data_IF_499209336997
#
_entry.id   IF_499209336997
#
_cell.length_a   1.000
_cell.length_b   1.000
_cell.length_c   1.000
_cell.angle_alpha   90.00
_cell.angle_beta   90.00
_cell.angle_gamma   90.00
#
_symmetry.space_group_name_H-M   'P 1'
#
loop_
_entity.id
_entity.type
_entity.pdbx_description
1 polymer ?
#
# COMPACT_ATOMS: atom_id res chain seq x y z
N UNK A 1 -74.39 -15.71 -13.96
CA UNK A 1 -74.10 -15.23 -12.57
C UNK A 1 -72.22 -15.43 -12.85
N UNK A 2 -72.15 -14.21 -13.61
CA UNK A 2 -71.24 -14.25 -14.89
C UNK A 2 -70.28 -12.59 -14.46
N UNK A 3 -71.40 -11.34 -14.06
CA UNK A 3 -70.94 -10.13 -13.68
C UNK A 3 -69.89 -10.14 -11.88
N UNK A 4 -70.40 -11.18 -11.67
CA UNK A 4 -69.04 -11.22 -10.20
C UNK A 4 -67.86 -11.16 -10.96
N UNK A 5 -67.78 -12.63 -11.67
CA UNK A 5 -66.65 -12.99 -12.34
C UNK A 5 -65.96 -12.25 -12.72
N UNK A 6 -66.83 -10.97 -13.56
CA UNK A 6 -65.91 -10.15 -14.86
C UNK A 6 -65.50 -8.97 -13.26
N UNK A 7 -66.66 -8.81 -12.72
CA UNK A 7 -66.18 -7.62 -11.88
C UNK A 7 -64.85 -8.02 -10.64
N UNK A 8 -64.89 -9.47 -10.77
CA UNK A 8 -62.99 -9.86 -9.83
C UNK A 8 -62.12 -9.95 -11.19
N UNK A 9 -62.38 -9.99 -11.92
CA UNK A 9 -60.98 -9.94 -13.31
C UNK A 9 -60.71 -9.04 -13.81
N UNK A 10 -61.85 -7.98 -13.46
CA UNK A 10 -61.01 -6.49 -14.15
C UNK A 10 -60.43 -5.63 -12.79
N UNK A 11 -61.13 -5.92 -11.48
CA UNK A 11 -60.70 -5.46 -10.47
C UNK A 11 -59.25 -5.91 -10.16
N UNK A 12 -58.64 -7.52 -10.68
CA UNK A 12 -57.39 -7.84 -10.04
C UNK A 12 -56.51 -7.38 -11.68
N UNK A 13 -57.02 -7.25 -12.30
CA UNK A 13 -56.08 -6.40 -13.73
C UNK A 13 -55.38 -4.80 -13.53
N UNK A 14 -56.93 -4.36 -12.62
CA UNK A 14 -56.36 -2.79 -12.35
C UNK A 14 -55.43 -2.75 -11.27
N UNK A 15 -55.55 -3.89 -10.60
CA UNK A 15 -54.28 -4.13 -9.29
C UNK A 15 -52.95 -4.26 -10.19
N UNK A 16 -53.01 -5.11 -10.86
CA UNK A 16 -51.89 -5.33 -11.44
C UNK A 16 -51.22 -4.00 -12.09
N UNK A 17 -51.86 -3.42 -13.29
CA UNK A 17 -51.12 -2.43 -13.91
C UNK A 17 -50.79 -1.11 -12.72
N UNK A 18 -51.06 -1.01 -11.78
CA UNK A 18 -51.18 -0.15 -10.59
C UNK A 18 -49.78 -0.60 -9.98
N UNK A 19 -49.73 -1.85 -9.52
CA UNK A 19 -48.52 -2.41 -9.49
C UNK A 19 -47.01 -2.08 -10.13
N UNK A 20 -47.00 -2.59 -11.30
CA UNK A 20 -46.17 -2.08 -12.62
C UNK A 20 -46.14 -0.64 -12.62
N UNK A 21 -46.95 0.01 -12.85
CA UNK A 21 -46.85 1.32 -12.89
C UNK A 21 -46.00 1.90 -11.83
N UNK A 22 -46.49 1.56 -11.03
CA UNK A 22 -45.42 2.32 -9.70
C UNK A 22 -43.95 1.24 -9.36
N UNK A 23 -43.95 0.02 -9.90
CA UNK A 23 -42.32 -0.48 -10.27
C UNK A 23 -41.86 0.09 -11.60
N UNK A 24 -42.57 0.45 -12.49
CA UNK A 24 -41.33 1.28 -13.33
C UNK A 24 -41.58 2.60 -13.22
N UNK A 25 -41.82 3.42 -12.36
CA UNK A 25 -41.75 5.06 -11.41
C UNK A 25 -40.41 4.94 -11.26
N UNK A 26 -39.86 3.74 -10.32
CA UNK A 26 -38.82 3.24 -9.97
C UNK A 26 -38.05 3.19 -11.12
N UNK A 27 -37.19 3.85 -11.44
CA UNK A 27 -35.98 4.15 -11.76
C UNK A 27 -34.75 4.09 -11.20
N UNK A 28 -34.76 2.77 -10.84
CA UNK A 28 -33.33 2.65 -9.55
C UNK A 28 -32.26 2.67 -10.73
N UNK A 29 -31.96 4.00 -11.04
CA UNK A 29 -30.60 4.40 -11.71
C UNK A 29 -29.41 3.82 -11.48
N UNK A 30 -29.38 2.37 -11.03
CA UNK A 30 -28.32 1.58 -10.78
C UNK A 30 -27.15 1.45 -11.21
N UNK A 31 -26.71 2.53 -11.43
CA UNK A 31 -25.24 3.04 -12.00
C UNK A 31 -24.58 2.00 -10.93
N UNK A 32 -24.13 1.01 -10.69
CA UNK A 32 -23.29 0.06 -10.58
C UNK A 32 -22.12 0.76 -10.29
N UNK A 33 -21.87 1.71 -9.60
CA UNK A 33 -20.92 2.08 -8.48
C UNK A 33 -20.06 0.92 -7.88
N UNK A 34 -19.14 -0.31 -8.61
CA UNK A 34 -18.61 -0.95 -8.31
C UNK A 34 -17.72 0.89 -6.92
N UNK A 35 -18.05 1.00 -5.74
CA UNK A 35 -17.53 1.47 -5.25
C UNK A 35 -16.34 0.89 -4.59
N UNK A 36 -15.16 0.88 -5.49
CA UNK A 36 -13.94 0.63 -4.79
C UNK A 36 -13.28 1.56 -4.03
N UNK A 37 -14.01 1.57 -2.83
CA UNK A 37 -13.54 2.53 -1.57
C UNK A 37 -11.92 2.26 -1.29
N UNK A 38 -11.19 2.56 -1.81
CA UNK A 38 -9.92 2.24 -1.38
C UNK A 38 -9.86 3.59 -1.46
N UNK A 39 -9.49 3.92 0.03
CA UNK A 39 -9.23 4.70 0.48
C UNK A 39 -7.97 4.97 0.12
N UNK A 40 -7.81 6.09 -1.04
CA UNK A 40 -6.65 6.87 -1.00
C UNK A 40 -6.57 7.39 0.17
N UNK A 41 -5.74 6.97 1.23
CA UNK A 41 -4.85 7.79 2.28
C UNK A 41 -4.16 8.46 1.48
N UNK A 42 -4.16 10.08 1.75
CA UNK A 42 -2.95 10.48 1.08
C UNK A 42 -2.29 10.18 2.13
N UNK A 43 -1.27 8.99 1.42
CA UNK A 43 0.01 8.65 2.35
C UNK A 43 0.61 10.17 1.86
N UNK A 44 1.31 10.96 2.85
CA UNK A 44 1.87 12.57 2.97
C UNK A 44 3.14 12.31 1.86
N UNK A 45 3.12 13.37 1.09
CA UNK A 45 4.00 12.86 0.22
C UNK A 45 5.70 11.94 0.14
N UNK A 46 5.17 11.25 -0.92
CA UNK A 46 6.29 9.79 -0.50
C UNK A 46 7.45 10.21 -0.22
N UNK A 47 8.07 9.75 0.94
CA UNK A 47 9.25 10.33 0.66
C UNK A 47 10.37 9.82 0.18
N UNK A 48 10.01 9.18 -0.77
CA UNK A 48 11.21 8.54 -1.77
C UNK A 48 10.13 9.03 -3.31
N UNK A 49 10.88 9.26 -3.92
CA UNK A 49 11.14 9.12 -5.87
C UNK A 49 10.39 8.19 -6.08
N UNK A 50 9.52 7.57 -6.89
CA UNK A 50 9.89 6.36 -7.66
C UNK A 50 10.90 6.23 -8.91
N UNK A 51 11.66 5.14 -9.09
CA UNK A 51 11.69 4.07 -8.40
C UNK A 51 12.63 3.53 -7.16
N UNK A 52 12.68 4.27 -6.16
CA UNK A 52 13.15 4.38 -5.10
C UNK A 52 12.31 3.42 -4.32
N UNK A 53 12.66 2.52 -3.24
CA UNK A 53 11.32 1.81 -1.81
C UNK A 53 11.84 2.62 -0.65
N UNK A 54 10.76 3.07 -0.25
CA UNK A 54 11.13 3.45 1.65
C UNK A 54 11.57 2.27 2.11
N UNK A 55 12.66 2.29 2.74
CA UNK A 55 13.05 1.30 4.05
C UNK A 55 13.20 2.37 5.19
N UNK A 56 12.54 1.83 6.10
CA UNK A 56 12.05 2.78 7.58
C UNK A 56 11.85 4.18 7.25
N UNK A 57 10.10 3.82 7.65
CA UNK A 57 9.95 5.15 7.34
C UNK A 57 10.14 5.97 7.67
N UNK A 58 10.86 7.47 6.63
CA UNK A 58 11.21 8.78 6.52
C UNK A 58 12.64 8.76 6.99
N UNK A 59 13.02 7.83 7.14
CA UNK A 59 14.67 7.44 7.42
C UNK A 59 15.61 6.93 5.91
N UNK A 60 15.19 6.42 4.97
CA UNK A 60 16.06 6.18 3.87
C UNK A 60 15.16 5.70 2.78
N UNK A 61 15.99 5.62 1.65
CA UNK A 61 15.16 5.82 0.31
C UNK A 61 16.31 4.63 -0.58
N UNK A 62 15.74 3.18 -0.63
CA UNK A 62 16.68 2.04 -1.03
C UNK A 62 16.59 2.30 -2.71
N UNK A 63 17.43 1.79 -3.47
CA UNK A 63 17.93 2.12 -4.87
C UNK A 63 16.80 1.21 -5.70
N UNK A 64 16.96 1.58 -7.18
CA UNK A 64 16.22 0.51 -7.98
C UNK A 64 17.19 -1.06 -8.27
N UNK A 65 18.60 -0.82 -7.84
CA UNK A 65 19.43 -2.13 -7.69
C UNK A 65 19.77 -2.70 -6.94
N UNK A 66 19.09 -2.78 -5.85
CA UNK A 66 18.20 -3.97 -4.64
C UNK A 66 19.48 -4.33 -4.04
N UNK A 67 20.43 -3.56 -3.80
CA UNK A 67 21.80 -3.93 -3.06
C UNK A 67 21.41 -3.55 -1.46
N UNK A 68 19.81 -3.19 -0.93
CA UNK A 68 19.65 -2.61 0.36
C UNK A 68 20.50 -1.70 1.00
N UNK A 69 21.45 -0.87 -0.27
CA UNK A 69 22.02 0.42 0.51
C UNK A 69 20.95 1.96 0.75
N UNK A 70 21.70 2.75 1.15
CA UNK A 70 20.42 3.93 1.83
C UNK A 70 21.04 4.66 0.59
N UNK A 71 20.28 4.89 -0.25
CA UNK A 71 21.08 6.35 -1.21
C UNK A 71 19.91 7.55 -1.43
N UNK A 72 21.02 8.58 -1.52
CA UNK A 72 20.61 9.71 -1.58
C UNK A 72 19.25 9.81 -2.68
N UNK A 73 18.22 10.23 -2.07
CA UNK A 73 17.60 10.36 -2.99
C UNK A 73 17.18 11.65 -3.45
N UNK A 74 18.34 11.35 -5.30
CA UNK A 74 19.05 12.63 -5.77
C UNK A 74 18.05 13.85 -6.36
N UNK A 75 17.74 14.80 -5.37
CA UNK A 75 17.54 15.64 -5.64
C UNK A 75 17.99 16.60 -6.70
N UNK A 76 17.28 16.91 -8.14
CA UNK A 76 18.32 16.80 -9.04
C UNK A 76 18.65 18.21 -9.00
N UNK A 77 19.41 18.73 -8.16
CA UNK A 77 20.14 20.16 -8.51
C UNK A 77 20.97 19.98 -9.98
N UNK A 78 20.17 20.90 -10.86
CA UNK A 78 20.53 21.10 -12.63
C UNK A 78 22.37 21.24 -12.52
N UNK A 79 23.22 21.05 -13.15
CA UNK A 79 24.01 21.27 -13.16
C UNK A 79 25.36 21.20 -12.42
N UNK A 80 26.52 20.53 -13.01
CA UNK A 80 28.06 20.38 -13.37
C UNK A 80 28.83 20.05 -11.98
N UNK A 81 29.64 19.11 -12.06
CA UNK A 81 30.88 18.81 -12.39
C UNK A 81 31.31 17.48 -11.92
N UNK A 82 32.03 16.66 -13.41
CA UNK A 82 32.33 15.29 -12.71
C UNK A 82 33.42 15.27 -11.97
N UNK A 83 33.14 14.80 -10.91
CA UNK A 83 34.48 14.06 -9.59
C UNK A 83 34.47 12.69 -9.74
N UNK A 84 35.75 12.83 -9.67
CA UNK A 84 36.78 11.55 -9.81
C UNK A 84 36.45 10.69 -8.14
N UNK A 85 35.54 9.75 -8.39
CA UNK A 85 35.00 8.98 -6.78
C UNK A 85 36.82 8.38 -6.54
N UNK A 86 36.93 8.94 -5.30
CA UNK A 86 38.56 7.81 -5.41
C UNK A 86 37.37 6.92 -4.04
N UNK A 87 37.69 5.70 -4.40
CA UNK A 87 36.99 4.51 -4.01
C UNK A 87 38.09 4.27 -2.56
N UNK A 88 37.51 4.79 -1.28
CA UNK A 88 38.36 4.72 -0.08
C UNK A 88 37.34 3.65 0.68
N UNK A 89 37.97 2.16 0.31
CA UNK A 89 37.70 1.26 0.77
C UNK A 89 37.46 0.94 2.57
N UNK A 90 36.18 1.58 3.38
CA UNK A 90 36.39 1.87 4.90
C UNK A 90 36.44 0.13 4.93
N UNK A 91 37.28 -0.59 6.05
CA UNK A 91 36.70 -2.11 6.36
C UNK A 91 36.27 -1.52 7.76
N UNK A 92 34.95 -1.81 7.66
CA UNK A 92 34.12 -1.51 8.55
C UNK A 92 34.36 -2.50 9.83
N UNK A 93 34.86 -1.86 10.88
CA UNK A 93 35.62 -3.56 11.94
C UNK A 93 34.08 -3.85 12.57
N UNK A 94 33.31 -5.17 12.45
CA UNK A 94 32.86 -5.12 13.06
C UNK A 94 32.95 -5.26 14.63
N UNK A 95 32.43 -4.75 16.09
CA UNK A 95 32.25 -4.43 16.75
C UNK A 95 31.89 -6.08 17.65
N UNK A 96 32.63 -6.04 19.07
CA UNK A 96 33.36 -7.24 19.16
C UNK A 96 31.59 -7.51 20.05
N UNK A 97 30.90 -6.67 20.91
CA UNK A 97 29.74 -6.72 21.39
C UNK A 97 28.77 -6.47 20.95
N UNK A 98 27.45 -6.50 20.98
CA UNK A 98 25.92 -6.13 20.53
C UNK A 98 26.29 -4.27 20.55
N UNK A 99 25.80 -3.56 19.58
CA UNK A 99 25.91 -1.68 19.71
C UNK A 99 24.45 -1.42 20.13
N UNK A 100 23.23 -2.29 20.67
CA UNK A 100 22.00 -1.13 20.18
C UNK A 100 21.69 -2.24 21.40
N UNK A 101 20.25 -1.69 21.91
CA UNK A 101 19.86 -2.37 22.85
C UNK A 101 18.07 -2.74 22.35
N UNK A 102 17.85 -4.41 22.06
CA UNK A 102 16.85 -4.73 21.82
C UNK A 102 14.95 -4.58 22.93
N UNK A 103 14.09 -4.35 21.96
CA UNK A 103 12.96 -3.89 22.31
C UNK A 103 11.99 -5.33 22.62
N UNK A 104 11.27 -5.45 23.70
CA UNK A 104 10.48 -6.89 23.83
C UNK A 104 11.18 -8.05 24.13
N UNK A 105 11.82 -7.68 25.46
CA UNK A 105 12.73 -8.77 25.97
C UNK A 105 13.58 -9.77 24.87
N UNK A 106 13.97 -9.30 23.77
CA UNK A 106 14.78 -9.82 22.54
C UNK A 106 16.33 -9.76 23.28
N UNK A 107 16.75 -10.54 22.71
CA UNK A 107 18.57 -10.60 22.88
C UNK A 107 18.98 -10.58 22.16
N UNK A 108 19.93 -10.00 21.90
CA UNK A 108 21.01 -9.43 20.40
C UNK A 108 22.11 -10.00 20.36
N UNK A 109 21.84 -11.36 19.66
CA UNK A 109 22.71 -12.14 19.09
C UNK A 109 23.63 -11.87 18.01
N UNK A 110 24.99 -12.71 18.25
CA UNK A 110 25.53 -12.18 16.67
C UNK A 110 25.13 -13.11 15.45
N UNK A 111 25.57 -13.10 14.36
CA UNK A 111 25.22 -13.73 13.08
C UNK A 111 26.36 -13.69 12.69
N UNK A 112 26.41 -14.99 12.31
CA UNK A 112 28.01 -15.57 12.06
C UNK A 112 27.55 -16.27 10.32
N UNK A 113 28.59 -15.89 9.59
CA UNK A 113 28.81 -16.44 8.50
C UNK A 113 30.40 -17.05 7.73
N UNK A 114 30.76 -18.16 7.62
CA UNK A 114 31.63 -18.52 7.60
C UNK A 114 32.68 -18.66 8.98
N UNK A 115 31.92 -19.11 9.94
CA UNK A 115 32.58 -18.25 11.64
C UNK A 115 33.30 -17.09 11.69
N UNK A 116 32.69 -15.62 10.80
CA UNK A 116 33.10 -14.96 11.26
C UNK A 116 31.57 -14.10 11.74
N UNK A 117 31.89 -13.09 12.77
CA UNK A 117 30.70 -12.10 13.13
C UNK A 117 30.43 -11.08 11.80
N UNK A 118 29.27 -11.33 10.95
CA UNK A 118 29.24 -10.29 10.10
C UNK A 118 28.08 -9.25 10.54
N UNK A 119 27.18 -9.24 11.42
CA UNK A 119 26.43 -8.49 12.31
C UNK A 119 25.80 -9.15 13.08
N UNK A 120 25.31 -8.07 14.24
CA UNK A 120 24.79 -8.02 15.34
C UNK A 120 22.76 -8.40 15.04
N UNK A 121 22.15 -9.12 15.55
CA UNK A 121 20.59 -8.91 15.74
C UNK A 121 19.72 -9.06 16.53
N UNK A 122 18.71 -8.29 16.76
CA UNK A 122 17.64 -8.70 17.87
C UNK A 122 16.96 -10.36 17.36
N UNK A 123 17.34 -11.47 18.21
CA UNK A 123 16.10 -12.61 18.37
C UNK A 123 15.11 -12.23 19.20
#
# INVERSE_FOLDING_TARGET
MDNDKTIILVSVIVLIGVVIAVSSGLNINTSGENLVTGSVVEVDEPFCNTPYIEYKQGDCCLDANGNNICDSDDVVVEEKEEVEVVEEVFEDEVPETCPYECLNDRVCNPIYVKDKIVRWACS
#
